data_IF_405866619274
#
_entry.id   IF_405866619274
#
_cell.length_a   1.000
_cell.length_b   1.000
_cell.length_c   1.000
_cell.angle_alpha   90.00
_cell.angle_beta   90.00
_cell.angle_gamma   90.00
#
_symmetry.space_group_name_H-M   'P 1'
#
loop_
_entity.id
_entity.type
_entity.pdbx_description
1 polymer ?
2 non-polymer ?
3 non-polymer ?
4 water ?
#
# COMPACT_ATOMS: atom_id res chain seq x y z
N UNK A 2 -14.52 -8.58 18.94
CA UNK A 2 -14.88 -8.38 17.56
C UNK A 2 -13.92 -7.37 16.93
N UNK A 3 -13.37 -7.75 15.78
CA UNK A 3 -12.49 -6.85 15.06
C UNK A 3 -13.15 -6.41 13.78
N UNK A 4 -13.02 -5.13 13.46
CA UNK A 4 -13.53 -4.60 12.22
C UNK A 4 -12.37 -4.18 11.31
N UNK A 5 -12.39 -4.68 10.08
CA UNK A 5 -11.40 -4.30 9.07
C UNK A 5 -12.17 -3.48 8.09
N UNK A 6 -11.71 -2.28 7.82
CA UNK A 6 -12.43 -1.45 6.87
C UNK A 6 -11.80 -1.39 5.47
N UNK A 7 -12.65 -1.51 4.45
CA UNK A 7 -12.16 -1.56 3.07
C UNK A 7 -12.57 -2.83 2.35
N UNK A 8 -11.98 -3.05 1.19
CA UNK A 8 -12.58 -3.96 0.22
C UNK A 8 -11.60 -4.52 -0.80
N UNK A 9 -10.32 -4.19 -0.65
CA UNK A 9 -9.32 -4.65 -1.59
C UNK A 9 -8.53 -5.85 -1.07
N UNK A 10 -7.38 -6.10 -1.70
CA UNK A 10 -6.60 -7.26 -1.35
C UNK A 10 -5.89 -7.08 -0.03
N UNK A 11 -5.47 -5.85 0.26
CA UNK A 11 -4.85 -5.53 1.52
C UNK A 11 -5.84 -5.89 2.65
N UNK A 12 -7.09 -5.46 2.52
CA UNK A 12 -8.06 -5.78 3.57
C UNK A 12 -8.34 -7.29 3.66
N UNK A 13 -8.20 -7.99 2.56
CA UNK A 13 -8.48 -9.42 2.59
C UNK A 13 -7.36 -10.03 3.42
N UNK A 14 -6.13 -9.68 3.09
CA UNK A 14 -4.99 -10.08 3.91
C UNK A 14 -5.17 -9.72 5.38
N UNK A 15 -5.66 -8.51 5.65
CA UNK A 15 -5.84 -8.12 7.03
C UNK A 15 -6.86 -9.03 7.71
N UNK A 16 -7.99 -9.28 7.05
CA UNK A 16 -9.04 -10.13 7.62
C UNK A 16 -8.55 -11.55 7.79
N UNK A 17 -7.82 -12.04 6.79
CA UNK A 17 -7.23 -13.36 6.82
C UNK A 17 -6.30 -13.54 8.00
N UNK A 18 -5.47 -12.55 8.26
CA UNK A 18 -4.55 -12.61 9.38
C UNK A 18 -5.28 -12.50 10.74
N UNK A 19 -6.21 -11.56 10.84
CA UNK A 19 -6.91 -11.35 12.10
C UNK A 19 -7.67 -12.60 12.49
N UNK A 20 -8.21 -13.29 11.49
CA UNK A 20 -9.02 -14.50 11.70
C UNK A 20 -8.24 -15.57 12.44
N UNK A 21 -6.92 -15.48 12.39
CA UNK A 21 -6.05 -16.48 13.00
C UNK A 21 -5.78 -16.17 14.48
N UNK A 22 -6.26 -15.03 14.96
CA UNK A 22 -5.96 -14.58 16.31
C UNK A 22 -6.72 -15.42 17.32
N UNK A 23 -6.07 -15.83 18.40
CA UNK A 23 -6.76 -16.56 19.46
C UNK A 23 -7.72 -15.62 20.23
N UNK A 24 -7.51 -14.32 20.08
CA UNK A 24 -8.25 -13.30 20.82
C UNK A 24 -9.59 -12.98 20.21
N UNK A 25 -9.76 -13.37 18.96
CA UNK A 25 -10.83 -12.81 18.15
C UNK A 25 -12.02 -13.77 18.03
N UNK A 26 -13.21 -13.26 18.27
CA UNK A 26 -14.42 -14.06 18.10
C UNK A 26 -15.01 -13.82 16.72
N UNK A 27 -15.21 -12.55 16.38
CA UNK A 27 -15.68 -12.18 15.06
C UNK A 27 -14.75 -11.20 14.34
N UNK A 28 -14.44 -11.49 13.10
CA UNK A 28 -13.88 -10.51 12.20
C UNK A 28 -14.96 -9.99 11.24
N UNK A 29 -15.26 -8.70 11.34
CA UNK A 29 -16.14 -8.02 10.41
C UNK A 29 -15.31 -7.28 9.36
N UNK A 30 -15.76 -7.32 8.10
CA UNK A 30 -15.11 -6.57 7.03
C UNK A 30 -16.11 -5.63 6.38
N UNK A 31 -15.91 -4.33 6.49
CA UNK A 31 -16.84 -3.39 5.86
C UNK A 31 -16.15 -2.57 4.79
N UNK A 32 -16.61 -2.68 3.53
CA UNK A 32 -17.65 -3.62 3.08
C UNK A 32 -17.09 -5.02 2.85
N UNK A 33 -15.77 -5.12 2.82
CA UNK A 33 -15.16 -6.42 2.57
C UNK A 33 -15.38 -6.71 1.11
N UNK A 34 -15.15 -7.95 0.69
CA UNK A 34 -15.57 -8.39 -0.62
C UNK A 34 -15.86 -9.88 -0.52
N UNK A 35 -16.38 -10.49 -1.58
CA UNK A 35 -16.85 -11.87 -1.49
C UNK A 35 -15.70 -12.84 -1.35
N UNK A 36 -14.51 -12.42 -1.75
CA UNK A 36 -13.38 -13.31 -1.61
C UNK A 36 -13.05 -13.59 -0.15
N UNK A 38 -15.10 -14.12 2.56
CA UNK A 38 -16.18 -14.58 3.44
C UNK A 38 -15.75 -15.71 4.38
N UNK A 39 -14.66 -16.38 4.05
CA UNK A 39 -14.14 -17.45 4.89
C UNK A 39 -13.45 -16.88 6.13
N UNK A 40 -12.92 -15.66 5.99
CA UNK A 40 -12.12 -15.02 7.03
C UNK A 40 -12.87 -13.90 7.73
N UNK A 41 -13.96 -13.45 7.14
CA UNK A 41 -14.64 -12.27 7.64
C UNK A 41 -16.13 -12.35 7.37
N UNK A 42 -16.94 -11.89 8.31
CA UNK A 42 -18.34 -11.67 8.01
C UNK A 42 -18.46 -10.30 7.38
N UNK A 43 -18.94 -10.27 6.14
CA UNK A 43 -19.09 -9.00 5.42
C UNK A 43 -20.16 -8.14 6.05
N UNK A 44 -19.84 -6.85 6.17
CA UNK A 44 -20.77 -5.90 6.73
C UNK A 44 -21.06 -4.85 5.67
N UNK A 45 -22.30 -4.81 5.24
CA UNK A 45 -22.63 -3.96 4.09
C UNK A 45 -22.58 -2.47 4.41
N UNK A 46 -21.38 -1.95 4.66
CA UNK A 46 -21.17 -0.53 4.85
C UNK A 46 -19.94 -0.10 4.06
N UNK A 47 -20.02 1.07 3.43
CA UNK A 47 -18.96 1.52 2.56
C UNK A 47 -17.89 2.25 3.37
N UNK A 48 -16.63 2.08 2.99
CA UNK A 48 -15.50 2.75 3.65
C UNK A 48 -15.68 4.27 3.59
N UNK A 49 -16.56 4.72 2.70
CA UNK A 49 -16.86 6.14 2.61
C UNK A 49 -17.92 6.57 3.64
N UNK A 50 -18.77 5.63 4.02
CA UNK A 50 -19.89 5.90 4.94
C UNK A 50 -19.39 6.01 6.38
N UNK A 51 -18.77 7.13 6.73
CA UNK A 51 -18.12 7.22 8.04
C UNK A 51 -19.10 7.07 9.19
N UNK A 52 -20.30 7.65 9.05
CA UNK A 52 -21.26 7.68 10.17
C UNK A 52 -21.82 6.29 10.45
N UNK A 53 -22.11 5.55 9.38
CA UNK A 53 -22.53 4.18 9.54
C UNK A 53 -21.44 3.27 10.05
N UNK A 54 -20.20 3.48 9.60
CA UNK A 54 -19.06 2.75 10.13
C UNK A 54 -18.93 2.98 11.63
N UNK A 55 -18.89 4.24 12.05
CA UNK A 55 -18.80 4.56 13.45
C UNK A 55 -19.98 4.05 14.24
N UNK A 56 -21.17 4.14 13.67
CA UNK A 56 -22.36 3.78 14.43
C UNK A 56 -22.41 2.25 14.54
N UNK A 57 -21.99 1.55 13.48
CA UNK A 57 -21.98 0.08 13.51
C UNK A 57 -20.98 -0.48 14.51
N UNK A 58 -19.76 0.04 14.45
CA UNK A 58 -18.74 -0.44 15.36
C UNK A 58 -19.17 -0.16 16.81
N UNK A 59 -19.69 1.04 17.05
CA UNK A 59 -20.11 1.45 18.38
C UNK A 59 -21.15 0.51 18.98
N UNK A 60 -22.04 0.04 18.13
CA UNK A 60 -23.21 -0.69 18.59
C UNK A 60 -23.02 -2.18 18.50
N UNK A 61 -21.92 -2.61 17.89
CA UNK A 61 -21.68 -4.04 17.73
C UNK A 61 -20.44 -4.52 18.49
N UNK A 62 -20.12 -3.76 19.55
CA UNK A 62 -19.10 -4.18 20.50
C UNK A 62 -17.83 -4.49 19.72
N UNK A 63 -17.40 -3.57 18.88
CA UNK A 63 -16.18 -3.80 18.12
C UNK A 63 -14.98 -3.27 18.92
N UNK A 64 -14.12 -4.16 19.36
CA UNK A 64 -13.04 -3.81 20.28
C UNK A 64 -11.77 -3.33 19.57
N UNK A 65 -11.67 -3.53 18.26
CA UNK A 65 -10.54 -2.99 17.50
C UNK A 65 -10.98 -2.83 16.08
N UNK A 66 -10.77 -1.63 15.54
CA UNK A 66 -11.05 -1.39 14.13
C UNK A 66 -9.74 -1.11 13.40
N UNK A 67 -9.57 -1.78 12.28
CA UNK A 67 -8.36 -1.61 11.51
C UNK A 67 -8.77 -0.98 10.19
N UNK A 68 -8.23 0.21 9.92
CA UNK A 68 -8.57 0.89 8.68
C UNK A 68 -7.57 0.57 7.57
N UNK A 69 -8.08 0.06 6.45
CA UNK A 69 -7.19 -0.26 5.32
C UNK A 69 -6.82 0.88 4.37
N UNK A 70 -7.81 1.53 3.75
CA UNK A 70 -7.53 2.48 2.66
C UNK A 70 -7.14 3.87 3.18
N UNK A 71 -6.50 4.66 2.33
CA UNK A 71 -5.94 5.93 2.74
C UNK A 71 -6.98 7.05 2.80
N UNK A 72 -7.97 7.02 1.93
CA UNK A 72 -8.86 8.17 1.85
C UNK A 72 -9.64 8.38 3.16
N UNK A 73 -10.20 7.30 3.72
CA UNK A 73 -10.89 7.59 4.98
C UNK A 73 -9.97 8.10 6.07
N UNK A 74 -8.72 7.64 6.05
CA UNK A 74 -7.77 8.06 7.05
C UNK A 74 -7.49 9.53 6.85
N UNK A 75 -7.27 9.89 5.59
CA UNK A 75 -6.96 11.26 5.23
C UNK A 75 -8.16 12.16 5.55
N UNK A 76 -9.36 11.60 5.46
CA UNK A 76 -10.55 12.41 5.71
C UNK A 76 -10.99 12.35 7.17
N UNK A 77 -10.14 11.77 8.00
CA UNK A 77 -10.34 11.84 9.44
C UNK A 77 -11.27 10.80 10.04
N UNK A 78 -11.36 9.63 9.43
CA UNK A 78 -12.23 8.59 9.94
C UNK A 78 -11.78 8.17 11.34
N UNK A 79 -10.47 8.22 11.61
CA UNK A 79 -9.99 7.78 12.92
C UNK A 79 -10.46 8.74 14.00
N UNK A 80 -10.38 10.05 13.74
CA UNK A 80 -10.92 11.02 14.67
C UNK A 80 -12.38 10.70 14.97
N UNK A 81 -13.18 10.44 13.95
CA UNK A 81 -14.60 10.15 14.17
C UNK A 81 -14.75 8.91 15.06
N UNK A 82 -14.03 7.83 14.78
CA UNK A 82 -14.08 6.65 15.65
C UNK A 82 -13.74 6.99 17.08
N UNK A 83 -12.68 7.76 17.28
CA UNK A 83 -12.21 8.06 18.62
C UNK A 83 -13.09 9.05 19.37
N UNK A 84 -13.81 9.88 18.64
CA UNK A 84 -14.80 10.76 19.24
C UNK A 84 -15.92 9.91 19.87
N UNK A 85 -16.19 8.77 19.29
CA UNK A 85 -17.21 7.87 19.80
C UNK A 85 -16.62 6.89 20.82
N UNK A 86 -15.34 7.08 21.14
CA UNK A 86 -14.70 6.23 22.12
C UNK A 86 -14.45 4.82 21.63
N UNK A 87 -14.27 4.65 20.32
CA UNK A 87 -13.94 3.33 19.76
C UNK A 87 -12.43 3.15 19.66
N UNK A 88 -12.00 1.90 19.70
CA UNK A 88 -10.58 1.55 19.71
C UNK A 88 -10.23 1.29 18.26
N UNK A 89 -9.31 2.08 17.71
CA UNK A 89 -9.12 2.10 16.28
C UNK A 89 -7.64 2.26 15.94
N UNK A 90 -7.17 1.45 15.02
CA UNK A 90 -5.77 1.50 14.62
C UNK A 90 -5.60 2.28 13.31
N UNK A 91 -4.92 3.41 13.39
CA UNK A 91 -4.63 4.15 12.18
C UNK A 91 -4.53 5.60 12.54
N UNK A 92 -4.03 6.44 11.64
CA UNK A 92 -3.68 7.82 12.02
C UNK A 92 -4.89 8.74 12.04
N UNK A 93 -4.84 9.73 12.92
CA UNK A 93 -5.76 10.86 12.95
C UNK A 93 -5.66 11.60 11.64
N UNK A 94 -6.58 12.53 11.41
CA UNK A 94 -6.55 13.32 10.19
C UNK A 94 -5.31 14.18 10.12
N UNK A 95 -4.91 14.72 11.28
CA UNK A 95 -3.69 15.49 11.38
C UNK A 95 -2.45 14.68 11.02
N UNK A 96 -2.47 13.39 11.31
CA UNK A 96 -1.26 12.60 11.08
C UNK A 96 -1.25 12.04 9.66
N UNK A 97 -2.43 11.81 9.09
CA UNK A 97 -2.55 11.16 7.78
C UNK A 97 -2.06 12.10 6.71
N UNK A 98 -1.81 13.36 7.08
CA UNK A 98 -1.30 14.34 6.14
C UNK A 98 0.05 13.87 5.58
N UNK A 99 0.82 13.15 6.37
CA UNK A 99 2.09 12.66 5.86
C UNK A 99 1.92 11.89 4.52
N UNK A 100 0.75 11.29 4.29
CA UNK A 100 0.43 10.76 2.95
C UNK A 100 -0.43 11.74 2.13
N UNK A 101 -1.37 12.38 2.79
CA UNK A 101 -2.34 13.21 2.09
C UNK A 101 -1.77 14.42 1.37
N UNK A 102 -0.65 14.95 1.88
CA UNK A 102 0.01 16.11 1.27
C UNK A 102 1.48 15.89 1.00
N UNK A 103 1.80 15.59 -0.25
CA UNK A 103 3.17 15.35 -0.61
C UNK A 103 4.06 16.54 -0.25
N UNK A 104 3.57 17.75 -0.43
CA UNK A 104 4.38 18.90 -0.04
C UNK A 104 4.70 18.83 1.44
N UNK A 105 3.72 18.43 2.24
CA UNK A 105 3.93 18.39 3.68
C UNK A 105 5.01 17.40 3.97
N UNK A 106 4.94 16.24 3.32
CA UNK A 106 5.91 15.18 3.55
C UNK A 106 7.32 15.61 3.16
N UNK A 107 7.46 16.25 2.00
CA UNK A 107 8.78 16.71 1.56
C UNK A 107 9.33 17.76 2.54
N UNK A 108 8.48 18.68 2.99
CA UNK A 108 8.92 19.72 3.93
C UNK A 108 9.31 19.16 5.28
N UNK A 109 8.57 18.15 5.76
CA UNK A 109 8.97 17.47 6.99
C UNK A 109 10.36 16.91 6.83
N UNK A 111 12.71 17.71 4.81
CA UNK A 111 13.66 18.81 4.71
C UNK A 111 13.96 19.30 6.12
N UNK A 112 12.90 19.67 6.84
CA UNK A 112 13.09 20.17 8.20
C UNK A 112 13.85 19.21 9.12
N UNK A 113 13.60 17.91 8.96
CA UNK A 113 14.16 16.92 9.88
C UNK A 113 15.26 16.08 9.28
N UNK A 114 15.89 16.59 8.22
CA UNK A 114 17.06 15.94 7.62
C UNK A 114 16.79 14.47 7.30
N UNK A 115 15.58 14.16 6.86
CA UNK A 115 15.32 12.84 6.31
C UNK A 115 15.59 12.87 4.82
N UNK A 116 16.44 11.96 4.34
CA UNK A 116 16.95 11.93 2.96
C UNK A 116 15.87 11.62 1.94
N UNK A 117 15.83 12.45 0.90
CA UNK A 117 14.80 12.36 -0.12
C UNK A 117 15.27 13.06 -1.40
N UNK A 118 14.47 13.00 -2.46
CA UNK A 118 14.81 13.71 -3.68
C UNK A 118 14.83 15.21 -3.42
N UNK A 119 15.75 15.92 -4.06
CA UNK A 119 15.78 17.37 -4.00
C UNK A 119 14.51 17.87 -4.71
N UNK A 120 13.89 18.91 -4.19
CA UNK A 120 12.52 19.22 -4.60
C UNK A 120 12.25 20.70 -4.46
N UNK A 121 11.19 21.16 -5.09
CA UNK A 121 10.49 22.36 -4.69
C UNK A 121 9.03 22.21 -5.05
N UNK A 122 8.19 23.02 -4.41
CA UNK A 122 6.75 22.94 -4.58
C UNK A 122 6.30 24.24 -5.21
N UNK A 123 5.23 24.20 -6.01
CA UNK A 123 4.71 25.39 -6.71
C UNK A 123 3.18 25.43 -6.73
N UNK A 124 2.64 26.64 -6.75
CA UNK A 124 1.21 26.83 -7.05
C UNK A 124 1.04 27.63 -8.34
N UNK A 125 2.17 28.12 -8.87
CA UNK A 125 2.16 28.91 -10.09
C UNK A 125 2.70 28.08 -11.26
N UNK A 126 1.94 28.02 -12.33
CA UNK A 126 2.41 27.31 -13.50
C UNK A 126 3.69 27.95 -14.02
N UNK A 127 3.69 29.27 -14.15
CA UNK A 127 4.83 29.98 -14.68
C UNK A 127 6.10 29.69 -13.89
N UNK A 128 6.02 29.72 -12.58
CA UNK A 128 7.21 29.48 -11.75
C UNK A 128 7.61 28.01 -11.82
N UNK A 129 6.61 27.13 -11.85
CA UNK A 129 6.88 25.70 -11.98
C UNK A 129 7.54 25.37 -13.32
N UNK A 130 7.08 26.03 -14.39
CA UNK A 130 7.65 25.81 -15.72
C UNK A 130 9.10 26.29 -15.78
N UNK A 131 9.35 27.50 -15.28
CA UNK A 131 10.71 28.06 -15.20
C UNK A 131 11.68 27.10 -14.51
N UNK A 132 11.22 26.48 -13.42
CA UNK A 132 12.06 25.61 -12.62
C UNK A 132 12.38 24.30 -13.37
N UNK A 133 11.41 23.83 -14.13
CA UNK A 133 11.67 22.71 -15.02
C UNK A 133 12.76 23.01 -16.05
N UNK A 134 12.68 24.19 -16.65
CA UNK A 134 13.63 24.60 -17.68
C UNK A 134 15.01 24.84 -17.07
N UNK A 135 15.02 25.20 -15.79
CA UNK A 135 16.26 25.39 -15.07
C UNK A 135 16.91 24.02 -14.81
N UNK A 136 16.15 23.09 -14.27
CA UNK A 136 16.66 21.78 -13.87
C UNK A 136 16.79 20.83 -15.04
N UNK A 137 16.01 21.06 -16.08
CA UNK A 137 15.98 20.14 -17.20
C UNK A 137 15.42 18.80 -16.78
N UNK A 138 15.32 17.90 -17.76
CA UNK A 138 14.87 16.54 -17.57
C UNK A 138 16.05 15.55 -17.40
N UNK A 139 15.81 14.40 -16.76
CA UNK A 139 14.52 13.96 -16.23
C UNK A 139 14.20 14.67 -14.92
N UNK A 140 12.90 14.72 -14.59
CA UNK A 140 12.43 15.39 -13.39
C UNK A 140 11.05 14.80 -13.12
N UNK A 141 10.65 14.82 -11.86
CA UNK A 141 9.41 14.17 -11.40
C UNK A 141 8.43 15.26 -10.92
N UNK A 142 7.19 15.16 -11.40
CA UNK A 142 6.13 16.12 -11.12
C UNK A 142 5.07 15.38 -10.30
N UNK A 143 4.74 15.88 -9.12
CA UNK A 143 3.73 15.26 -8.28
C UNK A 143 2.67 16.26 -7.80
N UNK A 144 1.41 15.95 -8.05
CA UNK A 144 0.30 16.65 -7.40
C UNK A 144 0.46 16.50 -5.88
N UNK A 145 0.14 17.57 -5.16
CA UNK A 145 0.28 17.57 -3.72
C UNK A 145 -0.64 16.53 -3.03
N UNK A 146 -1.88 16.40 -3.51
CA UNK A 146 -2.87 15.53 -2.86
C UNK A 146 -3.00 14.21 -3.61
N UNK A 147 -3.93 13.35 -3.23
CA UNK A 147 -3.95 11.97 -3.73
C UNK A 147 -4.18 11.81 -5.24
N UNK A 148 -5.15 12.52 -5.79
CA UNK A 148 -5.31 12.56 -7.23
C UNK A 148 -5.53 11.19 -7.83
N UNK A 149 -6.32 10.37 -7.14
CA UNK A 149 -6.73 9.08 -7.67
C UNK A 149 -5.57 8.08 -7.68
N UNK A 150 -4.42 8.48 -7.13
CA UNK A 150 -3.22 7.66 -7.28
C UNK A 150 -2.52 7.90 -8.62
N UNK A 151 -2.99 8.91 -9.35
CA UNK A 151 -2.51 9.23 -10.69
C UNK A 151 -1.71 10.53 -10.71
N UNK A 152 -1.24 10.96 -9.54
CA UNK A 152 -0.66 12.29 -9.43
C UNK A 152 0.83 12.43 -9.72
N UNK A 153 1.44 11.39 -10.29
CA UNK A 153 2.91 11.38 -10.44
C UNK A 153 3.32 11.13 -11.89
N UNK A 154 4.20 11.98 -12.38
CA UNK A 154 4.72 11.84 -13.72
C UNK A 154 6.24 11.89 -13.63
N UNK A 155 6.90 10.83 -14.06
CA UNK A 155 8.34 10.87 -14.14
C UNK A 155 8.68 11.33 -15.56
N UNK A 156 9.12 12.58 -15.71
CA UNK A 156 9.21 13.20 -17.03
C UNK A 156 10.59 12.98 -17.59
N UNK A 158 11.45 14.41 -20.54
CA UNK A 158 11.70 15.62 -21.28
C UNK A 158 11.08 16.77 -20.52
N UNK A 159 11.59 17.97 -20.76
CA UNK A 159 10.95 19.18 -20.25
C UNK A 159 9.52 19.32 -20.76
N UNK A 160 9.27 18.90 -22.00
CA UNK A 160 7.97 19.10 -22.60
C UNK A 160 6.98 18.28 -21.82
N UNK A 161 7.37 17.05 -21.49
CA UNK A 161 6.49 16.15 -20.76
C UNK A 161 6.20 16.72 -19.37
N UNK A 162 7.24 17.25 -18.72
CA UNK A 162 7.07 17.79 -17.39
C UNK A 162 6.14 19.02 -17.45
N UNK A 163 6.33 19.87 -18.45
CA UNK A 163 5.58 21.11 -18.52
C UNK A 163 4.14 20.83 -18.92
N UNK A 164 3.92 19.83 -19.76
CA UNK A 164 2.55 19.47 -20.12
C UNK A 164 1.83 19.02 -18.84
N UNK A 165 2.54 18.24 -18.02
CA UNK A 165 1.94 17.72 -16.79
C UNK A 165 1.62 18.87 -15.84
N UNK A 166 2.53 19.85 -15.75
CA UNK A 166 2.29 21.01 -14.90
C UNK A 166 1.09 21.77 -15.45
N UNK A 167 0.98 21.82 -16.77
CA UNK A 167 -0.19 22.42 -17.39
C UNK A 167 -1.48 21.77 -16.90
N UNK A 168 -1.53 20.44 -17.00
CA UNK A 168 -2.69 19.66 -16.54
C UNK A 168 -3.01 19.96 -15.10
N UNK A 169 -1.99 19.87 -14.26
CA UNK A 169 -2.20 19.91 -12.83
C UNK A 169 -2.58 21.31 -12.40
N UNK A 170 -1.90 22.31 -12.95
CA UNK A 170 -2.07 23.67 -12.42
C UNK A 170 -3.05 24.50 -13.28
N UNK A 171 -2.85 24.55 -14.59
CA UNK A 171 -3.71 25.37 -15.42
C UNK A 171 -5.07 24.75 -15.59
N UNK A 172 -5.15 23.44 -15.73
CA UNK A 172 -6.41 22.77 -15.94
C UNK A 172 -7.03 22.30 -14.62
N UNK A 173 -6.26 22.36 -13.53
CA UNK A 173 -6.68 21.85 -12.24
C UNK A 173 -7.22 20.43 -12.36
N UNK A 174 -6.42 19.55 -12.93
CA UNK A 174 -6.92 18.24 -13.34
C UNK A 174 -7.52 17.49 -12.15
N UNK A 175 -6.90 17.65 -11.01
CA UNK A 175 -7.30 16.89 -9.83
C UNK A 175 -7.73 17.90 -8.76
N UNK A 176 -8.14 19.08 -9.22
CA UNK A 176 -8.70 20.06 -8.31
C UNK A 176 -7.74 20.51 -7.24
N UNK A 177 -8.15 20.44 -5.98
CA UNK A 177 -7.31 20.94 -4.89
C UNK A 177 -6.09 20.06 -4.70
N UNK A 178 -6.22 18.79 -5.07
CA UNK A 178 -5.10 17.85 -4.98
C UNK A 178 -3.96 18.28 -5.89
N UNK A 179 -4.26 18.96 -7.00
CA UNK A 179 -3.18 19.44 -7.89
C UNK A 179 -3.04 20.94 -8.00
N UNK A 180 -3.59 21.67 -7.04
CA UNK A 180 -3.43 23.12 -6.96
C UNK A 180 -2.03 23.43 -6.44
N UNK A 181 -1.41 22.44 -5.83
CA UNK A 181 -0.01 22.53 -5.45
C UNK A 181 0.72 21.32 -6.06
N UNK A 182 1.95 21.52 -6.52
CA UNK A 182 2.72 20.44 -7.12
C UNK A 182 4.13 20.36 -6.50
N UNK A 183 4.65 19.15 -6.32
CA UNK A 183 6.05 19.01 -5.90
C UNK A 183 6.84 18.71 -7.18
N UNK A 184 7.93 19.43 -7.43
CA UNK A 184 8.80 19.01 -8.53
C UNK A 184 10.09 18.47 -7.91
N UNK A 185 10.45 17.22 -8.21
CA UNK A 185 11.59 16.64 -7.53
C UNK A 185 12.52 15.87 -8.43
N UNK A 186 13.73 15.70 -7.92
CA UNK A 186 14.81 14.97 -8.59
C UNK A 186 14.41 13.54 -8.96
N UNK A 187 14.77 13.14 -10.18
CA UNK A 187 14.58 11.77 -10.60
C UNK A 187 15.63 10.92 -9.87
N UNK A 188 15.19 9.81 -9.27
CA UNK A 188 16.12 8.87 -8.67
C UNK A 188 16.00 7.50 -9.31
N UNK A 189 17.04 6.69 -9.10
CA UNK A 189 16.92 5.27 -9.41
C UNK A 189 17.71 4.39 -8.45
N UNK A 190 17.60 3.09 -8.68
CA UNK A 190 18.22 2.13 -7.80
C UNK A 190 17.15 1.13 -7.43
N UNK A 191 17.39 0.33 -6.41
CA UNK A 191 16.39 -0.60 -5.96
C UNK A 191 15.30 0.16 -5.21
N UNK A 192 14.06 -0.04 -5.61
CA UNK A 192 12.92 0.51 -4.90
C UNK A 192 12.27 -0.55 -4.00
N UNK A 193 12.15 -0.25 -2.71
CA UNK A 193 11.58 -1.20 -1.76
C UNK A 193 10.68 -0.50 -0.75
N UNK A 194 9.80 -1.26 -0.12
CA UNK A 194 8.87 -0.72 0.88
C UNK A 194 9.19 -1.16 2.30
N UNK A 195 9.33 -0.18 3.17
CA UNK A 195 9.58 -0.46 4.57
C UNK A 195 8.41 0.09 5.39
N UNK A 197 6.27 0.14 9.10
CA UNK A 197 6.46 -0.05 10.51
C UNK A 197 5.15 0.17 11.24
N UNK A 198 4.86 -0.64 12.24
CA UNK A 198 3.87 -0.21 13.23
C UNK A 198 4.44 0.92 14.07
N UNK A 199 3.72 2.03 14.11
CA UNK A 199 4.20 3.24 14.77
C UNK A 199 3.15 3.76 15.77
N UNK A 200 3.60 4.19 16.94
CA UNK A 200 2.74 4.97 17.80
C UNK A 200 3.60 6.05 18.48
N UNK A 201 3.30 7.29 18.16
CA UNK A 201 4.20 8.35 18.56
C UNK A 201 5.59 8.00 18.08
N UNK A 202 6.53 7.92 19.01
CA UNK A 202 7.92 7.70 18.66
C UNK A 202 8.24 6.22 18.50
N UNK A 203 7.37 5.37 19.00
CA UNK A 203 7.67 3.93 18.98
C UNK A 203 7.48 3.38 17.59
N UNK A 204 8.48 2.64 17.15
CA UNK A 204 8.51 2.10 15.80
C UNK A 204 8.82 0.65 15.86
N UNK A 205 7.95 -0.14 15.24
CA UNK A 205 8.14 -1.55 15.18
C UNK A 205 8.15 -1.99 13.72
N UNK A 206 9.35 -2.10 13.15
CA UNK A 206 9.47 -2.30 11.70
C UNK A 206 8.97 -3.65 11.28
N UNK A 208 9.15 -6.60 7.94
CA UNK A 208 10.03 -7.02 6.85
C UNK A 208 9.70 -6.21 5.61
N UNK A 209 10.71 -5.98 4.78
CA UNK A 209 10.51 -5.16 3.59
C UNK A 209 9.92 -5.98 2.44
N UNK A 210 9.36 -5.27 1.45
CA UNK A 210 8.89 -5.90 0.22
C UNK A 210 9.30 -5.07 -0.99
N UNK A 211 9.08 -5.63 -2.17
CA UNK A 211 9.32 -4.92 -3.43
C UNK A 211 8.20 -5.27 -4.38
N UNK A 212 7.80 -4.32 -5.21
CA UNK A 212 6.73 -4.62 -6.14
C UNK A 212 7.06 -4.25 -7.58
N UNK A 213 6.21 -4.74 -8.48
CA UNK A 213 6.31 -4.39 -9.89
C UNK A 213 5.10 -3.52 -10.21
N UNK A 214 5.33 -2.29 -10.64
CA UNK A 214 4.24 -1.36 -10.92
C UNK A 214 3.85 -1.41 -12.39
N UNK A 215 4.80 -1.78 -13.24
CA UNK A 215 4.61 -1.84 -14.69
C UNK A 215 3.75 -3.02 -15.17
N UNK A 216 2.79 -2.71 -16.05
CA UNK A 216 1.85 -3.72 -16.54
C UNK A 216 2.51 -4.98 -17.13
N UNK A 217 3.62 -4.82 -17.84
CA UNK A 217 4.14 -5.91 -18.66
C UNK A 217 5.51 -6.42 -18.23
N UNK A 218 5.87 -7.60 -18.72
CA UNK A 218 7.15 -8.20 -18.38
C UNK A 218 8.29 -7.34 -18.89
N UNK A 219 9.44 -7.46 -18.24
CA UNK A 219 10.53 -6.54 -18.50
C UNK A 219 10.21 -5.17 -17.94
N UNK A 220 9.17 -5.10 -17.12
CA UNK A 220 8.69 -3.84 -16.54
C UNK A 220 8.43 -2.82 -17.63
N UNK A 221 7.72 -3.27 -18.67
CA UNK A 221 7.38 -2.40 -19.79
C UNK A 221 5.88 -2.08 -19.75
N UNK A 222 5.48 -1.03 -20.46
CA UNK A 222 4.07 -0.68 -20.53
C UNK A 222 3.69 0.35 -19.48
N UNK A 223 2.39 0.66 -19.35
CA UNK A 223 1.87 1.65 -18.41
C UNK A 223 1.96 1.19 -16.96
N UNK A 224 1.83 2.14 -16.03
CA UNK A 224 1.82 1.79 -14.63
C UNK A 224 0.49 1.21 -14.22
N UNK A 225 0.50 0.50 -13.10
CA UNK A 225 -0.71 -0.14 -12.59
C UNK A 225 -0.72 0.10 -11.08
N UNK A 226 -1.74 -0.40 -10.41
CA UNK A 226 -1.75 -0.40 -8.95
C UNK A 226 -0.96 -1.56 -8.36
N UNK A 227 -0.18 -2.24 -9.20
CA UNK A 227 0.71 -3.29 -8.74
C UNK A 227 0.42 -4.68 -9.31
N UNK A 229 2.45 -7.45 -8.72
CA UNK A 229 2.97 -8.53 -7.88
C UNK A 229 4.07 -8.04 -6.97
N UNK A 230 4.40 -8.82 -5.95
CA UNK A 230 5.31 -8.38 -4.91
C UNK A 230 5.96 -9.57 -4.24
N UNK A 231 6.95 -9.29 -3.40
CA UNK A 231 7.61 -10.35 -2.66
C UNK A 231 8.35 -9.80 -1.47
N UNK A 232 8.48 -10.66 -0.47
CA UNK A 232 9.23 -10.35 0.73
C UNK A 232 9.85 -11.69 1.12
N UNK A 233 11.14 -11.70 1.53
CA UNK A 233 12.13 -10.62 1.54
C UNK A 233 12.43 -10.09 0.14
N UNK A 234 13.23 -9.04 0.06
CA UNK A 234 13.78 -8.61 -1.22
C UNK A 234 15.23 -9.08 -1.24
N UNK A 235 15.53 -10.11 -2.05
CA UNK A 235 16.79 -10.84 -1.88
C UNK A 235 18.03 -9.98 -2.03
N UNK A 236 17.98 -9.02 -2.95
CA UNK A 236 19.14 -8.20 -3.30
C UNK A 236 19.31 -6.97 -2.42
N UNK A 237 18.58 -6.90 -1.32
CA UNK A 237 18.79 -5.80 -0.38
C UNK A 237 19.27 -6.34 0.97
N UNK A 238 20.36 -5.77 1.48
CA UNK A 238 20.98 -6.35 2.67
C UNK A 238 20.17 -6.04 3.91
N UNK A 239 20.44 -6.76 4.99
CA UNK A 239 19.82 -6.50 6.27
C UNK A 239 20.36 -5.18 6.81
N UNK A 240 21.58 -4.84 6.42
CA UNK A 240 22.20 -3.60 6.89
C UNK A 240 21.49 -2.37 6.29
N UNK A 241 21.17 -2.43 5.01
CA UNK A 241 20.36 -1.41 4.34
C UNK A 241 19.06 -1.18 5.10
N UNK A 242 18.35 -2.26 5.42
CA UNK A 242 17.04 -2.12 6.05
C UNK A 242 17.18 -1.46 7.42
N UNK A 243 18.12 -1.95 8.22
CA UNK A 243 18.29 -1.46 9.59
C UNK A 243 18.68 0.01 9.56
N UNK A 244 19.48 0.39 8.57
CA UNK A 244 19.85 1.79 8.44
C UNK A 244 18.65 2.67 8.07
N UNK A 245 17.80 2.17 7.18
CA UNK A 245 16.57 2.85 6.80
C UNK A 245 15.72 3.04 8.05
N UNK A 246 15.59 1.99 8.85
CA UNK A 246 14.78 2.05 10.07
C UNK A 246 15.30 3.14 11.01
N UNK A 247 16.62 3.26 11.08
CA UNK A 247 17.25 4.16 12.04
C UNK A 247 17.29 5.61 11.59
N UNK A 248 17.49 5.86 10.30
CA UNK A 248 17.67 7.24 9.82
C UNK A 248 16.49 7.82 9.02
N UNK A 249 15.50 6.99 8.76
CA UNK A 249 14.31 7.46 8.08
C UNK A 249 13.05 7.20 8.89
N UNK A 250 12.74 5.94 9.17
CA UNK A 250 11.46 5.63 9.78
C UNK A 250 11.36 6.22 11.20
N UNK A 251 12.32 5.90 12.08
CA UNK A 251 12.22 6.41 13.44
C UNK A 251 12.28 7.92 13.48
N UNK A 252 13.16 8.53 12.68
CA UNK A 252 13.21 10.00 12.65
C UNK A 252 11.91 10.58 12.12
N UNK A 253 11.35 9.93 11.09
CA UNK A 253 10.03 10.39 10.62
C UNK A 253 9.00 10.30 11.76
N UNK A 254 8.99 9.18 12.47
CA UNK A 254 7.98 9.04 13.54
C UNK A 254 8.16 10.14 14.59
N UNK A 255 9.41 10.34 15.01
CA UNK A 255 9.72 11.40 15.94
C UNK A 255 9.27 12.75 15.39
N UNK A 256 9.60 13.05 14.13
CA UNK A 256 9.22 14.35 13.58
C UNK A 256 7.74 14.66 13.75
N UNK A 258 5.55 13.60 15.89
CA UNK A 258 5.27 13.95 17.29
C UNK A 258 5.66 15.41 17.55
N UNK A 259 6.89 15.75 17.18
CA UNK A 259 7.36 17.12 17.36
C UNK A 259 6.60 18.16 16.54
N UNK A 260 5.79 17.72 15.58
CA UNK A 260 4.96 18.61 14.77
C UNK A 260 3.55 18.67 15.33
N UNK A 261 3.32 18.04 16.47
CA UNK A 261 1.97 17.99 17.00
C UNK A 261 1.03 17.17 16.13
N UNK A 262 1.59 16.22 15.38
CA UNK A 262 0.80 15.34 14.52
C UNK A 262 1.18 13.90 14.78
N UNK A 263 1.15 13.55 16.06
CA UNK A 263 1.60 12.24 16.49
C UNK A 263 0.87 11.15 15.72
N UNK A 264 1.63 10.21 15.22
CA UNK A 264 1.17 9.26 14.23
C UNK A 264 1.00 7.91 14.92
N UNK A 265 -0.16 7.29 14.71
CA UNK A 265 -0.40 5.91 15.10
C UNK A 265 -0.94 5.19 13.89
N UNK A 266 -0.36 4.04 13.61
CA UNK A 266 -0.82 3.29 12.46
C UNK A 266 0.35 2.65 11.78
N UNK A 267 0.16 2.27 10.53
CA UNK A 267 1.29 1.83 9.72
C UNK A 267 1.88 3.01 8.99
N UNK A 268 3.16 3.29 9.26
CA UNK A 268 3.90 4.22 8.45
C UNK A 268 4.59 3.42 7.36
N UNK A 269 4.31 3.78 6.12
CA UNK A 269 4.87 3.08 5.00
C UNK A 269 5.86 4.01 4.37
N UNK A 270 7.11 3.59 4.32
CA UNK A 270 8.15 4.36 3.62
C UNK A 270 8.49 3.70 2.27
N UNK A 271 8.20 4.41 1.19
CA UNK A 271 8.58 3.91 -0.13
C UNK A 271 9.99 4.41 -0.38
N UNK A 272 10.94 3.50 -0.46
CA UNK A 272 12.34 3.90 -0.51
C UNK A 272 13.01 3.52 -1.84
N UNK A 274 16.78 2.75 -3.03
CA UNK A 274 18.17 2.53 -2.61
C UNK A 274 19.07 3.10 -3.69
N UNK A 275 19.57 4.32 -3.50
CA UNK A 275 20.37 4.96 -4.57
C UNK A 275 21.84 4.64 -4.37
N UNK A 276 22.69 5.17 -5.25
CA UNK A 276 24.13 4.99 -5.12
C UNK A 276 24.57 5.83 -3.94
N UNK A 277 23.75 6.83 -3.60
CA UNK A 277 23.97 7.62 -2.39
C UNK A 277 23.22 7.09 -1.18
N UNK A 278 22.62 5.91 -1.30
CA UNK A 278 21.93 5.32 -0.17
C UNK A 278 20.43 5.50 -0.27
N UNK A 279 19.69 4.93 0.67
CA UNK A 279 18.24 5.09 0.69
C UNK A 279 17.78 6.55 0.70
N UNK A 280 16.79 6.84 -0.14
CA UNK A 280 16.10 8.13 -0.08
C UNK A 280 14.60 7.90 -0.17
N UNK A 281 13.84 8.72 0.52
CA UNK A 281 12.41 8.55 0.56
C UNK A 281 11.72 9.00 -0.73
N UNK A 282 11.09 8.05 -1.40
CA UNK A 282 10.28 8.38 -2.56
C UNK A 282 8.88 8.83 -2.15
N UNK A 283 8.31 8.15 -1.17
CA UNK A 283 6.99 8.55 -0.67
C UNK A 283 6.79 8.04 0.74
N UNK A 284 5.90 8.72 1.49
CA UNK A 284 5.27 8.14 2.67
C UNK A 284 3.79 7.80 2.46
N UNK A 285 3.40 6.60 2.90
CA UNK A 285 2.01 6.24 2.98
C UNK A 285 1.69 6.05 4.47
N UNK A 286 0.43 6.30 4.81
CA UNK A 286 -0.03 6.32 6.19
C UNK A 286 -0.88 5.10 6.51
N UNK A 287 -0.60 4.01 5.81
CA UNK A 287 -1.36 2.81 6.00
C UNK A 287 -0.66 1.65 5.30
N UNK A 288 -1.22 0.45 5.45
CA UNK A 288 -0.65 -0.75 4.86
C UNK A 288 -0.57 -0.58 3.37
N UNK A 289 0.50 -1.07 2.76
CA UNK A 289 0.63 -0.94 1.32
C UNK A 289 -0.20 -1.94 0.56
N UNK A 290 -0.56 -1.58 -0.67
CA UNK A 290 -1.12 -2.55 -1.62
C UNK A 290 -0.23 -2.49 -2.87
N UNK A 291 0.37 -3.61 -3.28
CA UNK A 291 0.18 -5.02 -2.90
C UNK A 291 1.14 -5.57 -1.85
N UNK A 292 1.84 -4.71 -1.13
CA UNK A 292 2.87 -5.19 -0.23
C UNK A 292 2.35 -5.97 0.98
N UNK A 293 1.19 -5.57 1.49
CA UNK A 293 0.64 -6.22 2.69
C UNK A 293 0.51 -7.72 2.46
N UNK A 294 0.23 -8.06 1.21
CA UNK A 294 -0.10 -9.41 0.83
C UNK A 294 1.12 -10.36 0.97
N UNK A 295 2.33 -9.81 0.89
CA UNK A 295 3.54 -10.63 1.11
C UNK A 295 4.22 -10.33 2.45
N UNK A 296 3.88 -9.20 3.07
CA UNK A 296 4.49 -8.90 4.36
C UNK A 296 3.76 -9.53 5.53
N UNK A 297 2.44 -9.37 5.59
CA UNK A 297 1.67 -9.84 6.72
C UNK A 297 1.80 -11.34 6.93
N UNK A 298 1.73 -12.11 5.84
CA UNK A 298 1.78 -13.57 6.02
C UNK A 298 3.10 -14.03 6.66
N UNK A 299 4.14 -13.21 6.54
CA UNK A 299 5.43 -13.57 7.09
C UNK A 299 5.46 -13.31 8.59
N UNK A 301 5.00 -13.96 12.27
CA UNK A 301 4.83 -15.11 13.16
C UNK A 301 3.80 -14.70 14.21
N UNK A 302 3.93 -13.46 14.67
CA UNK A 302 3.06 -12.90 15.71
C UNK A 302 1.61 -12.82 15.27
N UNK A 303 0.73 -12.70 16.26
CA UNK A 303 -0.68 -12.47 16.02
C UNK A 303 -0.86 -10.97 15.82
N UNK A 304 -1.31 -10.58 14.63
CA UNK A 304 -1.48 -9.17 14.29
C UNK A 304 -2.31 -8.45 15.35
N UNK A 305 -3.40 -9.10 15.76
CA UNK A 305 -4.34 -8.48 16.69
C UNK A 305 -3.65 -8.24 18.05
N UNK A 306 -2.91 -9.23 18.54
CA UNK A 306 -2.17 -8.99 19.79
C UNK A 306 -1.19 -7.81 19.65
N UNK A 307 -0.49 -7.74 18.52
CA UNK A 307 0.50 -6.68 18.30
C UNK A 307 -0.16 -5.30 18.35
N UNK A 308 -1.23 -5.14 17.58
CA UNK A 308 -1.95 -3.89 17.52
C UNK A 308 -2.48 -3.51 18.91
N UNK A 309 -3.02 -4.48 19.66
CA UNK A 309 -3.59 -4.14 20.96
C UNK A 309 -2.48 -3.69 21.95
N UNK A 310 -1.34 -4.38 21.93
CA UNK A 310 -0.19 -3.98 22.73
C UNK A 310 0.32 -2.64 22.33
N UNK A 311 0.40 -2.41 21.02
CA UNK A 311 0.89 -1.14 20.52
C UNK A 311 -0.03 -0.03 21.02
N UNK A 312 -1.34 -0.27 20.91
CA UNK A 312 -2.30 0.78 21.25
C UNK A 312 -2.38 0.99 22.75
N UNK A 313 -2.03 -0.03 23.50
CA UNK A 313 -2.13 0.06 24.94
C UNK A 313 -0.74 0.32 25.54
N UNK A 314 0.20 0.70 24.70
CA UNK A 314 1.50 1.17 25.19
C UNK A 314 2.21 0.07 25.96
N UNK A 315 1.96 -1.18 25.58
CA UNK A 315 2.65 -2.32 26.16
C UNK A 315 3.82 -2.73 25.31
N UNK A 316 4.70 -3.54 25.89
CA UNK A 316 5.70 -4.25 25.11
C UNK A 316 5.05 -4.91 23.92
N UNK A 317 5.61 -4.65 22.74
CA UNK A 317 5.14 -5.28 21.52
C UNK A 317 6.07 -6.42 21.15
N UNK A 318 5.52 -7.61 21.03
CA UNK A 318 6.33 -8.79 20.75
C UNK A 318 6.03 -9.17 19.30
N UNK A 319 6.90 -8.76 18.40
CA UNK A 319 6.62 -8.83 16.98
C UNK A 319 7.70 -9.67 16.32
N UNK A 320 7.33 -10.85 15.84
CA UNK A 320 8.28 -11.81 15.31
C UNK A 320 8.02 -12.15 13.85
N UNK A 321 9.10 -12.29 13.09
CA UNK A 321 8.95 -12.54 11.68
C UNK A 321 9.43 -13.95 11.33
N UNK A 322 8.80 -14.54 10.32
CA UNK A 322 9.17 -15.87 9.85
C UNK A 322 10.29 -15.72 8.82
N UNK A 323 11.14 -16.73 8.70
CA UNK A 323 12.20 -16.67 7.70
C UNK A 323 11.68 -16.91 6.31
N UNK A 324 10.51 -17.54 6.24
CA UNK A 324 9.86 -17.87 4.98
C UNK A 324 9.90 -16.72 3.97
N UNK A 325 9.57 -17.04 2.72
CA UNK A 325 9.41 -16.02 1.71
C UNK A 325 7.99 -16.03 1.17
N UNK A 326 7.51 -14.84 0.77
CA UNK A 326 6.19 -14.73 0.17
C UNK A 326 6.35 -14.01 -1.16
N UNK A 327 5.62 -14.49 -2.17
CA UNK A 327 5.67 -13.94 -3.51
C UNK A 327 4.26 -13.99 -4.10
N UNK A 328 3.76 -12.86 -4.59
CA UNK A 328 2.43 -12.83 -5.17
C UNK A 328 2.35 -12.28 -6.59
N UNK A 329 1.36 -12.74 -7.33
CA UNK A 329 1.21 -12.36 -8.71
C UNK A 329 -0.20 -11.89 -8.89
N UNK A 330 -0.37 -10.72 -9.50
CA UNK A 330 -1.70 -10.18 -9.72
C UNK A 330 -2.30 -10.66 -11.02
N UNK A 331 -3.55 -11.13 -10.93
CA UNK A 331 -4.39 -11.35 -12.09
C UNK A 331 -5.22 -10.09 -12.32
N UNK A 332 -5.00 -9.43 -13.45
CA UNK A 332 -5.79 -8.24 -13.77
C UNK A 332 -6.69 -8.52 -14.97
N UNK A 333 -7.73 -7.71 -15.13
CA UNK A 333 -8.67 -7.82 -16.26
C UNK A 333 -7.97 -7.40 -17.54
N UNK A 334 -8.17 -8.15 -18.62
CA UNK A 334 -7.62 -7.73 -19.91
C UNK A 334 -7.98 -6.28 -20.17
N UNK A 335 -6.99 -5.46 -20.50
CA UNK A 335 -7.27 -4.06 -20.78
C UNK A 335 -6.80 -3.09 -19.71
N UNK A 336 -6.89 -3.51 -18.46
CA UNK A 336 -6.30 -2.75 -17.36
C UNK A 336 -4.81 -2.60 -17.67
N UNK A 337 -4.23 -1.43 -17.40
CA UNK A 337 -4.75 -0.25 -16.69
C UNK A 337 -5.67 0.69 -17.48
N UNK A 338 -5.73 0.57 -18.80
CA UNK A 338 -6.64 1.42 -19.56
C UNK A 338 -8.09 1.00 -19.26
N UNK A 339 -8.88 0.83 -20.30
CA UNK A 339 -10.24 0.35 -20.12
C UNK A 339 -10.25 -1.17 -19.89
N UNK A 340 -11.16 -1.61 -19.03
CA UNK A 340 -11.41 -3.03 -18.84
C UNK A 340 -12.89 -3.17 -18.54
N UNK A 341 -13.42 -4.39 -18.68
CA UNK A 341 -14.83 -4.62 -18.41
C UNK A 341 -15.06 -5.56 -17.22
N UNK A 342 -16.05 -5.22 -16.39
CA UNK A 342 -16.44 -6.07 -15.27
C UNK A 342 -17.37 -7.18 -15.74
N UNK A 343 -17.38 -8.29 -15.00
CA UNK A 343 -18.35 -9.33 -15.27
C UNK A 343 -17.79 -10.62 -15.83
N UNK A 344 -16.58 -10.59 -16.36
CA UNK A 344 -15.99 -11.82 -16.89
C UNK A 344 -16.06 -12.90 -15.81
N UNK A 345 -16.62 -14.06 -16.16
CA UNK A 345 -16.56 -15.24 -15.28
C UNK A 345 -15.14 -15.78 -15.26
N UNK A 346 -14.64 -16.08 -14.06
CA UNK A 346 -13.26 -16.48 -13.90
C UNK A 346 -13.11 -17.66 -12.94
N UNK A 347 -14.21 -18.34 -12.66
CA UNK A 347 -14.12 -19.62 -11.97
C UNK A 347 -14.11 -19.54 -10.45
N UNK A 348 -13.56 -20.58 -9.83
CA UNK A 348 -13.49 -20.67 -8.39
C UNK A 348 -12.37 -19.81 -7.82
N UNK A 349 -11.29 -19.67 -8.59
CA UNK A 349 -10.08 -19.00 -8.10
C UNK A 349 -9.46 -19.78 -6.95
N UNK A 350 -9.74 -21.07 -6.90
CA UNK A 350 -9.20 -21.92 -5.84
C UNK A 350 -7.97 -22.67 -6.33
N UNK A 351 -6.92 -22.67 -5.50
CA UNK A 351 -5.70 -23.40 -5.83
C UNK A 351 -5.64 -24.71 -5.06
N UNK A 352 -4.97 -25.69 -5.66
CA UNK A 352 -4.72 -26.96 -4.99
C UNK A 352 -3.36 -26.84 -4.32
N UNK A 353 -2.43 -26.18 -5.02
CA UNK A 353 -1.08 -25.95 -4.52
C UNK A 353 -1.17 -25.48 -3.08
N UNK A 354 -0.31 -26.03 -2.24
CA UNK A 354 -0.34 -25.74 -0.80
C UNK A 354 0.48 -24.49 -0.52
N UNK A 355 0.24 -23.87 0.63
CA UNK A 355 0.92 -22.62 0.97
C UNK A 355 0.64 -21.56 -0.07
N UNK A 356 -0.59 -21.57 -0.58
CA UNK A 356 -1.07 -20.50 -1.44
C UNK A 356 -2.34 -19.91 -0.85
N UNK A 357 -2.39 -18.57 -0.85
CA UNK A 357 -3.60 -17.84 -0.55
C UNK A 357 -3.87 -16.85 -1.68
N UNK A 358 -5.10 -16.86 -2.17
CA UNK A 358 -5.51 -15.91 -3.19
C UNK A 358 -6.23 -14.80 -2.45
N UNK A 359 -5.62 -13.62 -2.42
CA UNK A 359 -6.27 -12.47 -1.79
C UNK A 359 -7.06 -11.74 -2.86
N UNK A 360 -8.35 -11.58 -2.63
CA UNK A 360 -9.21 -11.02 -3.67
C UNK A 360 -9.18 -9.50 -3.63
N UNK A 361 -8.99 -8.91 -4.80
CA UNK A 361 -8.79 -7.49 -4.96
C UNK A 361 -9.99 -6.90 -5.68
N UNK A 362 -10.46 -7.60 -6.70
CA UNK A 362 -11.60 -7.13 -7.47
C UNK A 362 -12.40 -8.30 -8.02
N UNK A 363 -13.08 -9.01 -7.14
CA UNK A 363 -13.96 -10.09 -7.52
C UNK A 363 -15.38 -9.85 -6.99
N UNK A 364 -16.34 -10.53 -7.59
CA UNK A 364 -17.68 -10.57 -7.03
C UNK A 364 -18.18 -12.00 -7.16
N UNK A 365 -18.86 -12.49 -6.13
CA UNK A 365 -19.45 -13.82 -6.20
C UNK A 365 -20.76 -13.70 -6.98
N UNK A 366 -20.85 -14.44 -8.08
CA UNK A 366 -22.05 -14.44 -8.90
C UNK A 366 -22.24 -15.82 -9.54
N UNK A 367 -23.35 -16.47 -9.19
CA UNK A 367 -23.63 -17.79 -9.74
C UNK A 367 -22.64 -18.85 -9.31
N UNK A 368 -22.56 -19.10 -8.01
CA UNK A 368 -21.72 -20.17 -7.51
C UNK A 368 -20.24 -20.01 -7.83
N UNK A 369 -19.86 -18.82 -8.27
CA UNK A 369 -18.53 -18.65 -8.87
C UNK A 369 -18.09 -17.19 -8.76
N UNK A 370 -16.87 -16.91 -9.17
CA UNK A 370 -16.36 -15.55 -9.14
C UNK A 370 -16.30 -14.93 -10.52
N UNK A 371 -16.72 -13.67 -10.60
CA UNK A 371 -16.48 -12.86 -11.79
C UNK A 371 -15.54 -11.71 -11.45
N UNK A 372 -15.05 -11.04 -12.49
CA UNK A 372 -14.13 -9.93 -12.30
C UNK A 372 -14.95 -8.73 -11.82
N UNK A 373 -14.39 -7.97 -10.89
CA UNK A 373 -15.10 -6.80 -10.43
C UNK A 373 -14.18 -5.58 -10.35
N UNK A 374 -13.03 -5.68 -11.02
CA UNK A 374 -12.09 -4.58 -11.10
C UNK A 374 -10.85 -4.85 -11.94
N UNK A 375 -10.02 -3.83 -12.11
CA UNK A 375 -8.81 -3.98 -12.92
C UNK A 375 -7.91 -5.10 -12.41
N UNK A 376 -7.50 -4.99 -11.15
CA UNK A 376 -6.69 -6.04 -10.54
C UNK A 376 -7.64 -6.95 -9.75
N UNK A 377 -7.55 -8.25 -10.00
CA UNK A 377 -8.62 -9.17 -9.62
C UNK A 377 -8.28 -9.99 -8.38
N UNK A 378 -7.12 -10.64 -8.40
CA UNK A 378 -6.66 -11.38 -7.23
C UNK A 378 -5.15 -11.33 -7.14
N UNK A 379 -4.65 -11.47 -5.91
CA UNK A 379 -3.21 -11.56 -5.68
C UNK A 379 -2.90 -12.98 -5.25
N UNK A 380 -2.44 -13.77 -6.19
CA UNK A 380 -2.12 -15.15 -5.91
C UNK A 380 -0.82 -15.14 -5.16
N UNK A 381 -0.84 -15.67 -3.94
CA UNK A 381 0.29 -15.45 -3.08
C UNK A 381 0.79 -16.75 -2.50
N UNK A 382 2.07 -17.04 -2.72
CA UNK A 382 2.65 -18.31 -2.32
C UNK A 382 3.75 -18.10 -1.29
N UNK A 383 3.83 -19.01 -0.33
CA UNK A 383 4.86 -18.91 0.71
C UNK A 383 5.76 -20.13 0.62
N UNK A 384 7.01 -19.97 1.03
CA UNK A 384 7.97 -21.09 1.02
C UNK A 384 9.20 -20.73 1.82
N UNK A 385 10.24 -21.56 1.77
CA UNK A 385 11.37 -21.35 2.66
C UNK A 385 12.46 -20.53 2.00
N UNK A 386 12.44 -20.52 0.67
CA UNK A 386 13.34 -19.67 -0.08
C UNK A 386 12.57 -18.80 -1.07
N UNK A 387 13.13 -17.65 -1.39
CA UNK A 387 12.51 -16.80 -2.38
C UNK A 387 12.15 -17.64 -3.60
N UNK A 388 13.14 -18.35 -4.13
CA UNK A 388 13.00 -18.99 -5.44
C UNK A 388 11.91 -20.05 -5.48
N UNK A 389 11.73 -20.77 -4.37
CA UNK A 389 10.71 -21.81 -4.35
C UNK A 389 9.33 -21.20 -4.22
N UNK A 390 9.23 -20.13 -3.42
CA UNK A 390 7.98 -19.39 -3.32
C UNK A 390 7.66 -18.87 -4.72
N UNK A 391 8.69 -18.43 -5.41
CA UNK A 391 8.50 -17.91 -6.76
C UNK A 391 7.95 -18.99 -7.68
N UNK A 392 8.55 -20.17 -7.62
CA UNK A 392 8.11 -21.28 -8.45
C UNK A 392 6.71 -21.73 -8.06
N UNK A 393 6.41 -21.70 -6.77
CA UNK A 393 5.12 -22.18 -6.28
C UNK A 393 3.98 -21.27 -6.70
N UNK A 394 4.22 -19.96 -6.71
CA UNK A 394 3.12 -19.07 -7.02
C UNK A 394 2.67 -19.21 -8.47
N UNK A 395 3.59 -19.53 -9.37
CA UNK A 395 3.23 -19.71 -10.78
C UNK A 395 2.57 -21.06 -11.09
N UNK A 396 2.91 -22.10 -10.32
CA UNK A 396 2.07 -23.31 -10.29
C UNK A 396 0.65 -22.88 -9.96
N UNK A 397 0.47 -22.26 -8.80
CA UNK A 397 -0.85 -21.85 -8.34
C UNK A 397 -1.57 -21.06 -9.42
N UNK A 398 -0.88 -20.10 -10.02
CA UNK A 398 -1.51 -19.20 -10.97
C UNK A 398 -2.08 -19.94 -12.20
N UNK A 399 -1.26 -20.73 -12.87
CA UNK A 399 -1.74 -21.43 -14.05
C UNK A 399 -2.99 -22.22 -13.69
N UNK A 400 -3.00 -22.78 -12.48
CA UNK A 400 -4.10 -23.62 -12.04
C UNK A 400 -5.43 -22.89 -12.08
N UNK A 401 -5.41 -21.63 -11.65
CA UNK A 401 -6.66 -20.91 -11.46
C UNK A 401 -6.87 -19.84 -12.53
N UNK A 402 -5.93 -19.76 -13.47
CA UNK A 402 -6.03 -18.79 -14.56
C UNK A 402 -7.27 -19.02 -15.43
N UNK A 403 -7.79 -17.93 -16.01
CA UNK A 403 -9.01 -18.00 -16.78
C UNK A 403 -8.99 -16.90 -17.85
N UNK A 404 -9.96 -16.91 -18.78
CA UNK A 404 -9.88 -16.13 -20.02
C UNK A 404 -9.72 -14.61 -19.93
N UNK A 405 -10.49 -13.97 -19.07
CA UNK A 405 -10.47 -12.51 -19.04
C UNK A 405 -9.28 -11.89 -18.31
N UNK A 406 -8.33 -12.72 -17.91
CA UNK A 406 -7.25 -12.28 -17.03
C UNK A 406 -5.90 -12.22 -17.71
N UNK A 407 -5.06 -11.29 -17.29
CA UNK A 407 -3.63 -11.45 -17.53
C UNK A 407 -2.79 -11.27 -16.29
N UNK A 408 -1.51 -11.54 -16.44
CA UNK A 408 -0.57 -11.44 -15.34
C UNK A 408 0.85 -11.39 -15.89
N UNK A 409 1.76 -10.81 -15.12
CA UNK A 409 3.15 -10.83 -15.51
C UNK A 409 3.79 -12.16 -15.09
N UNK A 410 4.68 -12.67 -15.93
CA UNK A 410 5.25 -13.99 -15.70
C UNK A 410 6.60 -13.89 -14.99
N UNK A 411 7.14 -12.67 -14.90
CA UNK A 411 8.49 -12.48 -14.42
C UNK A 411 8.56 -11.81 -13.05
N UNK A 412 7.49 -11.94 -12.27
CA UNK A 412 7.46 -11.32 -10.95
C UNK A 412 8.58 -11.92 -10.11
N UNK A 413 9.52 -11.09 -9.67
CA UNK A 413 10.54 -11.58 -8.75
C UNK A 413 11.82 -12.10 -9.38
N UNK A 414 11.86 -12.20 -10.70
CA UNK A 414 13.00 -12.81 -11.40
C UNK A 414 14.23 -11.90 -11.47
N UNK A 415 14.01 -10.61 -11.76
CA UNK A 415 15.15 -9.72 -11.76
C UNK A 415 15.74 -9.67 -10.38
N UNK A 416 14.88 -9.65 -9.36
CA UNK A 416 15.34 -9.60 -7.98
C UNK A 416 16.19 -10.82 -7.65
N UNK A 417 15.60 -12.00 -7.87
CA UNK A 417 16.30 -13.26 -7.63
C UNK A 417 17.64 -13.26 -8.35
N UNK A 418 17.65 -12.77 -9.58
CA UNK A 418 18.88 -12.76 -10.36
C UNK A 418 19.89 -11.79 -9.77
N UNK A 419 19.47 -10.55 -9.52
CA UNK A 419 20.39 -9.54 -9.01
C UNK A 419 20.93 -9.96 -7.64
N UNK A 420 20.20 -10.85 -6.97
CA UNK A 420 20.63 -11.33 -5.67
C UNK A 420 21.87 -12.22 -5.80
N UNK A 421 22.04 -12.85 -6.97
CA UNK A 421 23.06 -13.88 -7.11
C UNK A 421 24.33 -13.42 -7.82
N UNK A 422 25.34 -14.16 -7.76
#
# INVERSE_FOLDING_TARGET
XNVLIIGKGGREHTLAWKAAQSSLVENVFAAPGNDGXAASAQLVNIEESDHAGLVSFAKQNQVGLTIVGPEVPLIEGLVDEFEKAGLHVFGPSKAAAIIEGSKQFAKDLXKKYDIPTAEYETFTSFDEAKAYVQEKGAPIVIKADGLAAGKGVTVAXTEEEAIACLHDFLEDEKFGDASASVVIEEYLSGEEFSLXAFVKGEKVYPXVIAQDHKRAFDGDKGPNTGGXGAYSPVPQISEETVRHAVETIVKPAAKAXVQEGRSFTGVLYAGLXLTENGSKVIEFNARFGDPETQVVLPRXESDLVQVLLDLLDDKEVDLRWKDTAAVSVVLASEGYPESYAKGTPIGSLAAETEQVVVFHAGTKAEGGEFVTNGGRVANVTAFDETFEAARDRVYKAVDEIFKPGLFFRKDIGARALKAAQK
#
